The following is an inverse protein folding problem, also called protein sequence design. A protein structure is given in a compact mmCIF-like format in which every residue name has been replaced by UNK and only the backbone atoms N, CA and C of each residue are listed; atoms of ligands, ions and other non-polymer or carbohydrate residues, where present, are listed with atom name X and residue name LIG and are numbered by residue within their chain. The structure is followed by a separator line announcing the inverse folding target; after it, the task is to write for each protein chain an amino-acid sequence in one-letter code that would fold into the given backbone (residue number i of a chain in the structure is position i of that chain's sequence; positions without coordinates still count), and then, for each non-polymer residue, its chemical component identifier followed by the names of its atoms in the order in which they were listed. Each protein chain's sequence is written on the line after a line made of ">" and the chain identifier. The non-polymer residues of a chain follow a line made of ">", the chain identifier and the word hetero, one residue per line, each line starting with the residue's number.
data_IF_816425528492
#
_entry.id   IF_816425528492
#
_cell.length_a   1.000
_cell.length_b   1.000
_cell.length_c   1.000
_cell.angle_alpha   90.00
_cell.angle_beta   90.00
_cell.angle_gamma   90.00
#
_symmetry.space_group_name_H-M   'P 1'
#
loop_
_entity.id
_entity.type
_entity.pdbx_description
1 polymer ?
#
# COMPACT_ATOMS: atom_id res chain seq x y z
N UNK A 1 19.90 9.86 -33.57
CA UNK A 1 21.22 10.11 -34.42
C UNK A 1 20.48 9.57 -36.34
N UNK A 2 20.82 9.88 -37.23
CA UNK A 2 20.38 9.28 -38.51
C UNK A 2 21.42 9.10 -38.99
N UNK A 3 21.22 8.53 -40.55
CA UNK A 3 22.41 8.22 -41.72
C UNK A 3 22.26 9.63 -42.57
N UNK A 4 22.78 9.99 -43.34
CA UNK A 4 22.19 10.99 -44.08
C UNK A 4 21.93 10.61 -45.29
N UNK A 5 22.19 9.23 -45.66
CA UNK A 5 21.25 8.28 -46.93
C UNK A 5 20.13 7.93 -46.47
N UNK A 6 19.27 8.02 -46.94
CA UNK A 6 17.88 7.60 -46.45
C UNK A 6 17.83 5.78 -46.83
N UNK A 7 18.16 5.90 -47.74
CA UNK A 7 18.71 3.87 -47.57
C UNK A 7 19.13 3.18 -46.47
N UNK A 8 20.13 3.69 -45.50
CA UNK A 8 20.53 3.47 -44.71
C UNK A 8 19.76 3.29 -43.11
N UNK A 9 18.85 2.50 -43.02
CA UNK A 9 18.22 2.63 -41.61
C UNK A 9 18.79 2.02 -40.63
N UNK A 10 18.60 2.43 -39.13
CA UNK A 10 18.98 1.39 -37.95
C UNK A 10 18.37 0.59 -37.86
N UNK A 11 19.45 -0.61 -37.29
CA UNK A 11 19.29 -1.73 -36.71
C UNK A 11 18.54 -1.84 -35.37
N UNK A 12 18.99 -0.94 -34.48
CA UNK A 12 18.59 -0.72 -32.97
C UNK A 12 18.00 0.98 -33.28
N UNK A 13 17.63 0.86 -31.66
CA UNK A 13 16.47 1.74 -30.99
C UNK A 13 17.51 3.08 -30.89
N UNK A 14 17.20 4.43 -31.63
CA UNK A 14 17.93 5.06 -31.65
C UNK A 14 18.48 5.81 -30.18
N UNK A 15 17.27 5.43 -29.25
CA UNK A 15 17.96 5.96 -27.38
C UNK A 15 18.71 5.33 -27.21
N UNK A 16 19.66 4.28 -27.72
CA UNK A 16 20.54 3.56 -26.96
C UNK A 16 21.86 4.07 -27.01
N UNK A 17 22.09 4.95 -28.27
CA UNK A 17 23.34 5.79 -29.12
C UNK A 17 23.25 6.99 -28.75
N UNK A 18 21.81 7.52 -28.99
CA UNK A 18 21.71 9.28 -28.56
C UNK A 18 21.85 9.52 -27.34
N UNK A 19 21.02 8.58 -26.09
CA UNK A 19 21.56 8.63 -24.75
C UNK A 19 22.63 8.33 -24.09
N UNK A 20 23.48 8.17 -24.43
CA UNK A 20 25.32 8.09 -24.32
C UNK A 20 26.05 9.27 -25.31
N UNK A 21 25.54 9.20 -26.36
CA UNK A 21 26.21 10.26 -26.48
C UNK A 21 25.94 11.84 -26.10
N UNK A 22 24.48 12.29 -25.88
CA UNK A 22 24.00 13.27 -25.54
C UNK A 22 24.20 13.63 -23.35
N UNK A 23 24.55 12.06 -22.53
CA UNK A 23 24.65 12.27 -21.60
C UNK A 23 26.47 12.64 -21.88
N UNK A 24 27.21 12.00 -22.27
CA UNK A 24 28.54 12.24 -22.32
C UNK A 24 28.82 13.68 -22.90
N UNK A 25 28.18 14.45 -23.69
CA UNK A 25 28.52 15.86 -23.87
C UNK A 25 27.86 16.21 -22.59
N UNK A 26 26.90 16.37 -22.40
CA UNK A 26 26.29 17.15 -20.79
C UNK A 26 26.88 17.26 -20.18
N UNK A 27 27.43 16.19 -19.68
CA UNK A 27 28.25 15.49 -18.82
C UNK A 27 29.26 16.97 -18.25
N UNK A 28 30.26 16.98 -19.61
CA UNK A 28 31.55 17.40 -20.27
C UNK A 28 30.74 19.25 -19.94
N UNK A 29 29.54 19.82 -20.71
CA UNK A 29 29.51 21.25 -20.96
C UNK A 29 28.77 21.31 -18.95
N UNK A 30 28.11 21.36 -18.63
CA UNK A 30 27.21 20.85 -17.51
C UNK A 30 29.18 20.64 -16.19
N UNK A 31 30.05 20.65 -16.32
CA UNK A 31 31.00 20.25 -15.52
C UNK A 31 31.12 21.44 -14.62
N UNK A 32 31.85 21.73 -13.63
CA UNK A 32 31.88 22.56 -12.50
C UNK A 32 30.22 23.48 -12.07
N UNK A 33 29.28 23.08 -13.23
CA UNK A 33 27.88 23.95 -12.97
C UNK A 33 27.05 23.40 -11.77
N UNK A 34 26.43 24.13 -11.25
CA UNK A 34 25.87 24.20 -9.82
C UNK A 34 24.01 23.28 -10.75
N UNK A 35 23.63 22.76 -9.76
CA UNK A 35 22.27 22.01 -10.30
C UNK A 35 21.14 23.44 -9.59
N UNK A 36 20.73 23.69 -10.77
CA UNK A 36 19.89 25.37 -10.89
C UNK A 36 18.34 24.39 -10.55
N UNK A 37 17.71 24.66 -9.31
CA UNK A 37 16.41 24.75 -9.70
C UNK A 37 15.40 25.54 -10.04
N UNK A 38 14.59 25.17 -11.43
CA UNK A 38 13.67 25.78 -11.88
C UNK A 38 12.55 26.75 -10.80
N UNK A 39 12.33 27.65 -11.26
CA UNK A 39 11.01 28.47 -10.03
C UNK A 39 9.27 27.80 -11.29
N UNK A 40 9.15 27.45 -10.23
CA UNK A 40 6.89 27.09 -10.56
C UNK A 40 6.31 28.27 -11.13
N UNK A 41 6.02 28.32 -12.49
CA UNK A 41 5.19 29.35 -12.62
C UNK A 41 3.97 29.59 -12.36
N UNK A 42 3.45 30.69 -12.36
CA UNK A 42 2.65 31.33 -12.15
C UNK A 42 0.91 30.86 -12.75
N UNK A 43 0.40 30.12 -12.16
CA UNK A 43 -1.00 29.35 -12.98
C UNK A 43 -0.98 27.57 -12.91
N UNK A 44 0.06 27.51 -12.68
CA UNK A 44 0.13 25.72 -11.93
C UNK A 44 -0.42 25.91 -10.78
N UNK A 45 -1.46 24.36 -10.61
CA UNK A 45 -2.09 23.95 -9.44
C UNK A 45 -2.00 22.32 -9.17
N UNK A 46 -1.00 22.04 -8.17
CA UNK A 46 -0.83 20.45 -7.63
C UNK A 46 -2.22 19.80 -7.03
N UNK A 47 -2.92 19.09 -7.58
CA UNK A 47 -4.29 18.37 -6.99
C UNK A 47 -4.16 16.81 -7.00
N UNK A 48 -4.49 16.21 -6.36
CA UNK A 48 -4.81 14.68 -6.20
C UNK A 48 -5.57 14.26 -6.81
N UNK A 49 -5.36 13.39 -7.95
CA UNK A 49 -5.95 12.34 -8.79
C UNK A 49 -5.95 11.05 -8.10
N UNK A 50 -6.72 10.19 -8.68
CA UNK A 50 -6.74 8.68 -9.00
C UNK A 50 -5.82 8.44 -10.03
N UNK A 51 -4.96 7.66 -9.92
CA UNK A 51 -4.03 7.35 -11.73
C UNK A 51 -4.71 6.22 -12.64
N UNK A 52 -5.86 5.34 -12.10
CA UNK A 52 -6.74 4.11 -13.04
C UNK A 52 -8.04 5.16 -13.59
N UNK A 53 -8.68 5.71 -12.61
CA UNK A 53 -9.30 6.85 -13.43
C UNK A 53 -9.16 8.28 -13.82
N UNK A 54 -8.02 9.07 -13.24
CA UNK A 54 -7.72 9.91 -14.01
C UNK A 54 -8.55 11.12 -13.41
N UNK A 55 -9.03 11.29 -12.09
CA UNK A 55 -10.62 11.66 -11.24
C UNK A 55 -10.06 12.20 -10.01
N UNK A 56 -10.85 13.15 -9.25
CA UNK A 56 -10.35 13.33 -8.30
C UNK A 56 -10.65 11.97 -7.11
N UNK A 57 -10.09 11.93 -6.08
CA UNK A 57 -9.62 10.68 -5.63
C UNK A 57 -11.11 10.45 -4.56
N UNK A 58 -11.37 9.36 -4.47
CA UNK A 58 -12.35 9.00 -3.49
C UNK A 58 -11.78 8.06 -2.11
N UNK A 59 -12.55 8.19 -1.15
CA UNK A 59 -12.23 7.10 -0.17
C UNK A 59 -11.56 5.66 -0.69
N UNK A 60 -12.33 4.95 -1.74
CA UNK A 60 -12.16 3.96 -1.96
C UNK A 60 -10.81 3.93 -2.80
N UNK A 61 -10.48 4.83 -3.57
CA UNK A 61 -8.98 5.10 -4.35
C UNK A 61 -8.05 4.90 -3.17
N UNK A 62 -8.08 5.95 -2.39
CA UNK A 62 -6.87 6.01 -0.94
C UNK A 62 -6.76 4.47 -0.53
N UNK A 63 -7.60 3.71 -0.65
CA UNK A 63 -7.49 2.00 0.38
C UNK A 63 -7.58 1.33 -1.10
N UNK A 64 -7.26 1.51 -1.73
CA UNK A 64 -6.48 0.38 -3.32
C UNK A 64 -4.77 0.20 -2.17
N UNK A 65 -4.38 -0.58 -2.01
CA UNK A 65 -3.36 -1.32 -1.72
C UNK A 65 -1.97 -0.60 -2.02
N UNK A 66 -2.24 -0.18 -3.92
CA UNK A 66 -1.34 0.06 -4.78
C UNK A 66 -0.58 1.74 -4.88
N UNK A 67 -1.34 2.26 -3.51
CA UNK A 67 -1.49 3.82 -3.66
C UNK A 67 -1.90 4.42 -4.68
N UNK A 68 -2.67 4.05 -5.08
CA UNK A 68 -3.05 5.00 -6.77
C UNK A 68 -3.27 6.24 -6.83
N UNK A 69 -3.74 7.07 -5.76
CA UNK A 69 -3.51 8.79 -5.64
C UNK A 69 -2.22 9.45 -5.55
N UNK A 70 -2.08 10.48 -6.33
CA UNK A 70 -1.25 10.96 -6.60
C UNK A 70 -1.51 12.69 -6.72
N UNK A 71 -0.10 13.15 -6.19
CA UNK A 71 -0.11 14.52 -6.44
C UNK A 71 0.17 15.01 -8.03
N UNK A 72 -0.58 15.39 -9.06
CA UNK A 72 -0.54 15.83 -10.10
C UNK A 72 -0.18 16.90 -10.48
N UNK A 73 0.59 17.55 -11.81
CA UNK A 73 -0.03 19.23 -12.14
C UNK A 73 -0.76 19.41 -13.24
N UNK A 74 -1.39 20.29 -13.16
CA UNK A 74 -2.41 20.98 -13.48
C UNK A 74 -2.46 22.86 -14.06
N UNK A 75 -3.28 22.99 -15.00
CA UNK A 75 -3.76 24.49 -15.13
C UNK A 75 -5.22 24.34 -14.88
N UNK A 76 -5.69 25.69 -14.48
CA UNK A 76 -7.02 25.81 -13.89
C UNK A 76 -8.40 25.20 -15.07
N UNK A 77 -7.84 25.13 -16.51
CA UNK A 77 -8.91 24.61 -16.81
C UNK A 77 -8.76 22.69 -17.28
N UNK A 78 -8.13 22.20 -17.23
CA UNK A 78 -7.69 21.13 -17.21
C UNK A 78 -7.82 20.42 -15.88
N UNK A 79 -7.92 20.77 -14.87
CA UNK A 79 -7.95 20.37 -13.65
C UNK A 79 -9.52 19.26 -13.64
N UNK A 80 -9.22 18.59 -13.20
CA UNK A 80 -10.67 17.08 -13.15
C UNK A 80 -11.52 17.66 -11.91
N UNK A 81 -12.95 17.79 -12.58
CA UNK A 81 -14.32 18.02 -11.67
C UNK A 81 -15.17 17.13 -11.40
N UNK A 82 -14.83 15.54 -11.81
CA UNK A 82 -15.45 14.74 -11.83
C UNK A 82 -14.76 13.70 -10.34
N UNK A 83 -15.66 12.81 -9.74
CA UNK A 83 -14.65 12.16 -8.71
C UNK A 83 -14.53 10.72 -9.37
N UNK A 84 -13.96 9.92 -8.75
CA UNK A 84 -13.16 8.48 -9.36
C UNK A 84 -14.91 7.46 -8.81
N UNK A 85 -15.43 7.55 -10.25
CA UNK A 85 -16.18 6.02 -10.29
C UNK A 85 -15.38 4.99 -10.49
N UNK A 86 -14.04 4.81 -10.45
CA UNK A 86 -13.65 3.37 -11.03
C UNK A 86 -13.53 2.31 -9.57
N UNK A 87 -13.09 2.98 -8.46
CA UNK A 87 -12.78 2.52 -7.44
C UNK A 87 -13.83 2.34 -6.39
N UNK A 88 -14.30 1.26 -6.16
CA UNK A 88 -15.50 0.78 -6.08
C UNK A 88 -15.81 0.06 -4.36
N UNK A 89 -16.52 0.50 -3.46
CA UNK A 89 -16.68 -0.55 -2.10
C UNK A 89 -17.29 -1.60 -2.23
N UNK A 90 -16.97 -2.67 -2.03
CA UNK A 90 -17.40 -4.12 -2.42
C UNK A 90 -17.27 -4.54 -1.05
N UNK A 91 -18.56 -5.58 -0.37
CA UNK A 91 -18.53 -6.60 0.93
C UNK A 91 -18.13 -7.94 0.03
N UNK A 92 -17.01 -8.33 1.13
CA UNK A 92 -16.24 -9.38 0.33
C UNK A 92 -16.17 -10.43 1.77
N UNK A 93 -16.25 -11.97 1.86
CA UNK A 93 -16.19 -13.25 2.92
C UNK A 93 -14.54 -12.85 2.87
N UNK A 94 -14.03 -12.77 4.44
CA UNK A 94 -13.01 -12.88 4.70
C UNK A 94 -11.85 -13.90 4.28
N UNK A 95 -12.64 -14.95 4.57
CA UNK A 95 -12.27 -16.56 4.24
C UNK A 95 -11.72 -16.60 3.05
N UNK A 96 -12.75 -16.44 1.39
CA UNK A 96 -12.14 -16.57 0.31
C UNK A 96 -12.13 -15.28 -0.55
N UNK A 97 -12.23 -14.40 -0.31
CA UNK A 97 -12.28 -12.72 -0.86
C UNK A 97 -13.66 -12.62 -2.24
N UNK A 98 -14.30 -14.13 -2.14
CA UNK A 98 -15.95 -13.61 -2.92
C UNK A 98 -16.70 -12.73 -2.93
N UNK A 99 -17.60 -12.52 -3.28
CA UNK A 99 -18.98 -11.99 -2.64
C UNK A 99 -19.27 -11.89 -1.39
N UNK A 100 -19.63 -11.15 -0.83
CA UNK A 100 -20.56 -11.96 0.19
C UNK A 100 -22.16 -12.33 0.04
N UNK A 101 -21.92 -13.40 0.50
CA UNK A 101 -23.50 -14.07 0.18
C UNK A 101 -24.89 -13.74 1.54
N UNK A 102 -26.13 -13.66 1.07
CA UNK A 102 -26.94 -14.15 2.22
C UNK A 102 -26.79 -14.61 3.21
N UNK A 103 -25.61 -15.77 2.86
CA UNK A 103 -25.33 -16.60 4.44
C UNK A 103 -24.02 -16.58 4.86
N UNK A 104 -23.22 -15.48 4.45
CA UNK A 104 -22.27 -15.10 4.77
C UNK A 104 -22.33 -14.09 6.41
N UNK A 105 -22.16 -14.62 7.24
CA UNK A 105 -22.00 -14.29 8.82
C UNK A 105 -21.25 -12.62 8.56
N UNK A 106 -22.13 -12.22 9.27
CA UNK A 106 -21.59 -10.05 9.38
C UNK A 106 -20.09 -10.45 9.85
N UNK A 107 -19.29 -10.69 10.89
CA UNK A 107 -18.28 -11.04 11.34
C UNK A 107 -17.29 -11.42 9.98
N UNK A 108 -17.31 -12.11 8.98
CA UNK A 108 -16.75 -12.66 8.48
C UNK A 108 -16.74 -11.23 6.79
N UNK A 109 -17.85 -10.50 7.09
CA UNK A 109 -17.89 -9.60 5.98
C UNK A 109 -17.06 -8.43 6.02
N UNK A 110 -15.78 -8.35 5.06
CA UNK A 110 -15.27 -7.22 5.24
C UNK A 110 -15.27 -5.82 3.79
N UNK A 111 -15.23 -4.90 3.96
CA UNK A 111 -15.58 -3.65 2.86
C UNK A 111 -14.49 -3.63 2.35
N UNK A 112 -13.89 -3.95 0.87
CA UNK A 112 -12.54 -3.87 0.41
C UNK A 112 -12.91 -2.83 -0.62
N UNK A 113 -11.64 -2.01 -1.09
CA UNK A 113 -11.71 -0.71 -2.76
C UNK A 113 -11.37 -2.53 -3.77
N UNK A 114 -12.12 -1.96 -4.59
CA UNK A 114 -11.75 -3.41 -6.22
C UNK A 114 -12.40 -1.95 -7.39
N UNK A 115 -11.45 -2.47 -8.35
CA UNK A 115 -11.60 -1.92 -9.97
C UNK A 115 -12.77 -2.29 -10.45
N UNK A 116 -13.76 -1.24 -11.11
CA UNK A 116 -14.55 -1.55 -11.47
C UNK A 116 -14.89 -1.20 -13.17
N UNK A 117 -14.12 -1.82 -13.64
CA UNK A 117 -13.61 -1.39 -15.10
C UNK A 117 -14.78 -1.13 -16.40
N UNK A 118 -16.04 -1.47 -15.90
CA UNK A 118 -17.04 -0.68 -16.33
C UNK A 118 -17.60 -1.24 -18.05
N UNK A 119 -17.06 -2.00 -18.35
CA UNK A 119 -17.48 -2.85 -20.01
C UNK A 119 -15.99 -3.54 -20.30
N UNK A 120 -14.81 -3.15 -20.21
CA UNK A 120 -14.16 -3.37 -21.51
C UNK A 120 -13.13 -4.44 -21.38
N UNK A 121 -12.82 -5.55 -20.58
CA UNK A 121 -11.88 -6.75 -20.78
C UNK A 121 -12.64 -7.35 -20.14
N UNK A 122 -12.90 -9.03 -21.41
CA UNK A 122 -12.83 -10.57 -21.48
C UNK A 122 -11.73 -11.70 -21.60
N UNK A 123 -11.18 -11.79 -20.44
CA UNK A 123 -9.46 -12.48 -20.76
C UNK A 123 -9.95 -13.61 -21.58
N UNK A 124 -11.75 -14.08 -21.80
CA UNK A 124 -11.93 -15.18 -22.83
C UNK A 124 -11.65 -15.07 -23.85
N UNK A 125 -11.96 -14.40 -24.66
CA UNK A 125 -11.54 -13.40 -26.00
C UNK A 125 -10.12 -13.20 -26.21
N UNK A 126 -9.15 -13.34 -25.48
CA UNK A 126 -8.07 -13.02 -25.61
C UNK A 126 -6.97 -13.76 -24.99
N UNK A 127 -7.11 -15.08 -25.51
CA UNK A 127 -6.26 -16.29 -24.66
C UNK A 127 -6.07 -16.58 -22.91
N UNK A 128 -6.64 -15.80 -22.50
CA UNK A 128 -6.65 -15.61 -21.39
C UNK A 128 -5.35 -14.70 -20.62
N UNK A 129 -4.84 -13.88 -21.48
CA UNK A 129 -4.22 -12.76 -21.03
C UNK A 129 -4.90 -11.87 -19.89
N UNK A 130 -4.28 -11.20 -19.23
CA UNK A 130 -4.67 -10.55 -18.17
C UNK A 130 -3.63 -9.26 -17.54
N UNK A 131 -4.03 -8.25 -17.55
CA UNK A 131 -3.21 -7.18 -16.77
C UNK A 131 -3.12 -7.91 -15.58
N UNK A 132 -1.64 -7.06 -15.17
CA UNK A 132 -1.30 -7.51 -13.89
C UNK A 132 -2.06 -7.01 -12.56
N UNK A 133 -2.71 -5.77 -12.67
CA UNK A 133 -3.74 -5.51 -11.71
C UNK A 133 -5.20 -6.19 -11.81
N UNK A 134 -5.44 -7.01 -12.60
CA UNK A 134 -6.47 -7.88 -12.85
C UNK A 134 -7.05 -8.63 -11.62
N UNK A 135 -5.86 -8.72 -10.47
CA UNK A 135 -6.17 -9.45 -8.99
C UNK A 135 -6.95 -8.10 -8.01
N UNK A 136 -7.21 -7.28 -8.70
CA UNK A 136 -7.56 -5.71 -7.49
C UNK A 136 -9.34 -6.09 -8.51
N UNK A 137 -9.22 -6.29 -9.62
CA UNK A 137 -10.70 -6.63 -10.15
C UNK A 137 -11.97 -6.94 -9.03
N UNK A 138 -12.73 -6.67 -9.27
CA UNK A 138 -14.26 -6.92 -8.52
C UNK A 138 -14.21 -8.93 -8.80
N UNK A 139 -14.95 -9.06 -7.43
CA UNK A 139 -15.00 -10.83 -8.24
C UNK A 139 -16.41 -11.10 -8.84
N UNK A 140 -16.45 -12.35 -9.77
CA UNK A 140 -17.39 -12.39 -10.22
C UNK A 140 -18.18 -13.56 -9.90
N UNK A 141 -17.55 -14.17 -8.49
CA UNK A 141 -18.53 -15.35 -8.17
C UNK A 141 -18.94 -14.75 -6.08
N UNK A 142 -20.00 -15.28 -5.64
CA UNK A 142 -20.27 -15.49 -4.23
C UNK A 142 -19.82 -16.26 -3.97
N UNK A 143 -19.51 -16.29 -2.37
CA UNK A 143 -18.92 -17.57 -1.27
C UNK A 143 -20.35 -17.92 -1.41
N UNK A 144 -19.69 -19.30 -1.25
CA UNK A 144 -20.67 -20.27 -1.21
C UNK A 144 -20.40 -21.15 0.34
N UNK A 145 -19.30 -20.22 1.13
CA UNK A 145 -19.25 -20.95 2.44
C UNK A 145 -20.40 -20.49 3.28
N UNK A 146 -21.08 -21.01 3.98
CA UNK A 146 -22.50 -20.57 4.21
C UNK A 146 -21.88 -20.47 6.07
N UNK A 147 -23.14 -19.73 7.00
CA UNK A 147 -23.01 -19.76 8.08
C UNK A 147 -21.76 -20.87 9.28
N UNK A 148 -20.26 -20.47 9.13
CA UNK A 148 -19.89 -21.10 10.16
C UNK A 148 -20.29 -20.57 11.34
N UNK A 149 -20.69 -21.14 12.22
CA UNK A 149 -20.78 -20.60 13.42
C UNK A 149 -19.37 -20.66 14.29
N UNK A 150 -19.74 -19.33 15.23
CA UNK A 150 -18.10 -19.45 15.83
C UNK A 150 -17.87 -20.65 16.87
N UNK A 151 -17.16 -21.72 16.63
CA UNK A 151 -16.46 -22.73 17.48
C UNK A 151 -17.30 -22.68 18.54
N UNK A 152 -17.88 -23.19 19.37
CA UNK A 152 -17.80 -22.83 21.63
C UNK A 152 -16.63 -23.12 21.60
N UNK A 153 -16.02 -22.36 22.68
CA UNK A 153 -15.00 -22.66 23.13
C UNK A 153 -16.01 -23.55 24.49
N UNK A 154 -15.66 -24.69 24.25
CA UNK A 154 -15.93 -25.69 25.42
C UNK A 154 -14.78 -25.91 26.87
N UNK A 155 -14.58 -24.37 27.28
CA UNK A 155 -14.24 -24.26 28.60
C UNK A 155 -15.22 -24.67 29.38
N UNK A 156 -15.53 -25.71 29.97
CA UNK A 156 -16.17 -26.14 30.88
C UNK A 156 -16.23 -25.12 32.70
N UNK A 157 -16.83 -24.40 32.56
CA UNK A 157 -16.91 -23.63 33.57
C UNK A 157 -17.77 -24.47 34.53
N UNK A 158 -16.59 -24.92 35.69
CA UNK A 158 -17.63 -25.77 37.05
C UNK A 158 -16.88 -25.60 38.32
N UNK A 159 -18.03 -24.62 38.33
CA UNK A 159 -18.43 -24.65 40.37
C UNK A 159 -19.13 -25.97 40.40
N UNK A 160 -19.62 -26.77 41.96
CA UNK A 160 -18.99 -25.70 43.40
C UNK A 160 -19.08 -26.47 44.59
N UNK A 161 -19.06 -26.77 45.35
CA UNK A 161 -19.25 -25.08 46.61
C UNK A 161 -17.69 -24.94 47.42
N UNK A 162 -17.80 -26.37 48.10
CA UNK A 162 -17.65 -25.93 49.91
C UNK A 162 -17.40 -27.37 50.34
N UNK A 163 -15.87 -27.23 51.54
CA UNK A 163 -16.51 -27.67 53.13
C UNK A 163 -15.67 -26.57 53.91
N UNK A 164 -15.94 -26.79 54.98
CA UNK A 164 -15.15 -25.93 56.26
C UNK A 164 -14.43 -26.77 56.83
N UNK A 165 -12.96 -26.28 56.90
CA UNK A 165 -12.92 -25.98 58.53
C UNK A 165 -11.55 -25.55 58.92
N UNK A 166 -11.32 -24.80 60.08
CA UNK A 166 -10.60 -24.15 61.45
C UNK A 166 -9.53 -25.15 61.49
N UNK A 167 -8.49 -24.05 61.62
CA UNK A 167 -8.08 -23.26 63.09
C UNK A 167 -6.57 -22.01 62.90
N UNK A 168 -6.67 -21.74 64.19
CA UNK A 168 -6.03 -20.54 64.29
C UNK A 168 -4.15 -20.60 64.38
N UNK A 169 -3.57 -19.39 64.60
CA UNK A 169 -2.51 -18.85 65.20
C UNK A 169 -1.94 -17.75 64.80
N UNK A 170 -2.11 -16.80 66.16
CA UNK A 170 -1.54 -14.84 65.89
C UNK A 170 -0.29 -14.83 65.53
N UNK A 171 0.35 -14.03 65.14
CA UNK A 171 1.41 -13.46 65.55
C UNK A 171 1.78 -12.04 64.82
N UNK A 172 2.24 -10.85 65.63
CA UNK A 172 2.17 -9.77 64.68
C UNK A 172 3.50 -9.62 65.37
N UNK A 173 4.45 -8.89 64.51
CA UNK A 173 5.33 -8.17 64.24
C UNK A 173 5.92 -6.64 63.40
N UNK A 174 5.73 -5.23 64.10
CA UNK A 174 6.06 -4.16 63.28
C UNK A 174 7.58 -4.00 62.85
N UNK A 175 7.45 -3.34 61.84
CA UNK A 175 8.60 -2.88 61.55
C UNK A 175 8.39 -1.94 59.76
N UNK A 176 7.82 -1.59 58.94
CA UNK A 176 8.29 -0.15 59.46
C UNK A 176 9.77 1.08 59.15
N UNK A 177 9.98 1.37 57.76
CA UNK A 177 10.11 2.81 57.29
C UNK A 177 10.10 3.01 55.83
N UNK A 178 10.16 4.40 55.80
CA UNK A 178 10.51 4.99 54.10
C UNK A 178 11.89 4.40 53.64
N UNK A 179 11.59 4.83 52.15
CA UNK A 179 10.68 5.53 51.41
C UNK A 179 11.72 6.42 50.53
N UNK A 180 11.25 7.73 49.95
CA UNK A 180 11.21 8.18 48.67
C UNK A 180 13.21 8.11 47.92
N UNK A 181 13.23 8.74 46.90
CA UNK A 181 12.34 9.20 45.63
C UNK A 181 13.61 9.45 44.65
N UNK A 182 12.62 10.11 43.78
CA UNK A 182 13.77 10.77 42.45
C UNK A 182 14.24 9.16 41.10
N UNK A 183 13.65 9.33 39.85
CA UNK A 183 14.27 10.54 38.81
C UNK A 183 15.24 10.73 38.65
N UNK A 184 15.37 9.90 37.59
CA UNK A 184 16.09 10.74 36.17
C UNK A 184 16.34 9.90 34.61
N UNK A 185 15.94 10.48 33.46
CA UNK A 185 16.51 10.04 32.13
C UNK A 185 17.69 11.14 31.39
N UNK A 186 18.84 10.07 30.99
CA UNK A 186 19.69 10.98 30.64
C UNK A 186 19.41 9.87 28.82
N UNK A 187 19.44 11.13 27.87
CA UNK A 187 19.38 11.10 26.27
C UNK A 187 20.62 10.43 25.83
N UNK A 188 20.34 10.06 24.46
CA UNK A 188 21.71 9.95 23.26
C UNK A 188 23.29 9.35 23.31
N UNK A 189 23.01 8.23 22.61
CA UNK A 189 23.89 8.64 21.70
C UNK A 189 23.85 7.48 20.51
N UNK A 190 24.37 7.90 19.42
CA UNK A 190 24.58 6.89 18.06
C UNK A 190 26.18 6.37 18.22
N UNK A 191 26.43 5.58 17.26
CA UNK A 191 27.64 5.10 16.76
C UNK A 191 27.51 4.58 15.51
N UNK A 192 28.54 4.94 13.98
CA UNK A 192 27.81 3.93 13.03
C UNK A 192 29.05 3.04 12.68
N UNK A 193 29.75 2.64 11.24
CA UNK A 193 30.25 1.89 10.75
C UNK A 193 29.94 0.14 10.46
N UNK A 194 29.82 -0.22 9.77
CA UNK A 194 30.81 -0.85 8.56
C UNK A 194 30.53 -1.41 6.89
N UNK A 195 30.57 -0.84 6.16
CA UNK A 195 31.17 -0.81 5.38
C UNK A 195 31.38 -2.56 4.21
N UNK A 196 31.07 -2.18 2.91
CA UNK A 196 31.60 -3.18 1.88
C UNK A 196 31.25 -4.37 1.95
N UNK A 197 30.53 -5.31 0.72
CA UNK A 197 31.11 -6.35 0.35
C UNK A 197 31.00 -6.28 -1.11
N UNK A 198 32.39 -6.92 -1.84
CA UNK A 198 32.32 -7.53 -3.40
C UNK A 198 31.79 -8.31 -3.72
N UNK A 199 31.16 -8.23 -4.96
CA UNK A 199 30.76 -9.49 -6.16
C UNK A 199 31.39 -9.43 -7.01
N UNK A 200 32.38 -10.06 -7.57
CA UNK A 200 33.30 -10.62 -8.66
C UNK A 200 32.41 -11.80 -9.18
N UNK A 201 32.03 -11.98 -10.59
CA UNK A 201 31.56 -13.34 -11.13
C UNK A 201 32.53 -13.44 -12.44
N UNK A 202 32.50 -14.70 -12.65
CA UNK A 202 33.20 -15.06 -14.14
C UNK A 202 31.54 -15.01 -14.86
#
# INVERSE_FOLDING_TARGET
>A
MGADDQNIYQDDYSTTRAQVIWKNINNQILEGYETKKFKEPKGIIHAKVDTISGKLPTQASYSDPRNTVKDEIFTKDNLPKKEDDVHVWITVDTRNNLLASNTTPKSLQANRSFIDRKNSYDPSKWDGIVPEDWKYSIPTRYSTLGAELPKADNNSNKEKEKDENKDKEDTKTNTNLNGNEQNTNPQNQINPQNQQGIRNNN
#
